data_IF_144986477994
#
_entry.id   IF_144986477994
#
_cell.length_a   1.000
_cell.length_b   1.000
_cell.length_c   1.000
_cell.angle_alpha   90.00
_cell.angle_beta   90.00
_cell.angle_gamma   90.00
#
_symmetry.space_group_name_H-M   'P 1'
#
loop_
_entity.id
_entity.type
_entity.pdbx_description
1 polymer ?
#
# COMPACT_ATOMS: atom_id res chain seq x y z
N UNK A 1 -10.12 6.02 5.82
CA UNK A 1 -9.08 7.40 4.97
C UNK A 1 -7.75 6.54 5.00
N UNK A 2 -7.13 6.97 4.17
CA UNK A 2 -5.36 6.90 3.75
C UNK A 2 -5.01 6.95 5.18
N UNK A 3 -5.01 8.68 5.65
CA UNK A 3 -4.53 8.38 7.04
C UNK A 3 -5.08 7.81 8.10
N UNK A 4 -6.31 7.25 7.90
CA UNK A 4 -6.71 6.36 9.30
C UNK A 4 -6.11 4.92 9.21
N UNK A 5 -5.50 4.53 7.57
CA UNK A 5 -5.04 2.69 7.63
C UNK A 5 -3.52 3.27 8.25
N UNK A 6 -2.95 4.03 7.61
CA UNK A 6 -1.27 4.13 8.30
C UNK A 6 -1.24 3.99 9.53
N UNK A 7 -2.50 4.74 10.54
CA UNK A 7 -2.27 4.59 11.71
C UNK A 7 -2.97 3.47 12.16
N UNK A 8 -3.73 2.75 11.70
CA UNK A 8 -4.04 1.65 12.03
C UNK A 8 -2.76 0.59 11.95
N UNK A 9 -2.55 0.46 10.39
CA UNK A 9 -1.38 -0.16 10.32
C UNK A 9 -0.16 -0.24 10.96
N UNK A 10 0.25 1.02 11.56
CA UNK A 10 1.42 1.05 12.61
C UNK A 10 1.23 0.61 14.15
N UNK A 11 -0.55 0.91 14.40
CA UNK A 11 -0.70 0.33 15.70
C UNK A 11 -0.90 -0.92 15.44
N UNK A 12 -1.10 -2.25 14.24
CA UNK A 12 -1.63 -3.19 14.28
C UNK A 12 0.42 -4.36 14.77
N UNK A 13 1.26 -2.91 14.05
CA UNK A 13 2.34 -3.80 13.38
C UNK A 13 3.71 -2.72 13.95
N UNK A 14 3.78 -2.31 15.46
CA UNK A 14 4.62 -0.98 15.89
C UNK A 14 6.34 -1.69 16.03
N UNK A 15 6.28 -2.58 15.49
CA UNK A 15 8.27 -3.38 15.88
C UNK A 15 8.45 -3.36 14.24
N UNK A 16 7.68 -3.79 13.58
CA UNK A 16 7.65 -3.85 11.78
C UNK A 16 7.94 -2.32 11.37
N UNK A 17 6.69 -1.54 11.29
CA UNK A 17 6.62 -0.41 11.34
C UNK A 17 7.31 1.08 12.30
N UNK A 18 8.43 0.83 12.09
CA UNK A 18 9.01 2.41 12.69
C UNK A 18 8.83 3.54 12.14
N UNK A 19 8.94 4.33 12.84
CA UNK A 19 8.74 5.64 12.34
C UNK A 19 7.14 6.57 12.49
N UNK A 20 7.06 7.37 12.07
CA UNK A 20 5.74 8.53 12.21
C UNK A 20 5.04 7.89 11.04
N UNK A 21 3.67 7.20 11.45
CA UNK A 21 2.47 6.78 10.51
C UNK A 21 1.90 7.61 9.51
N UNK A 22 2.35 9.22 9.72
CA UNK A 22 1.74 9.55 8.41
C UNK A 22 3.22 9.81 6.87
N UNK A 23 4.58 9.29 7.43
CA UNK A 23 5.42 8.92 6.71
C UNK A 23 5.42 7.69 5.76
N UNK A 24 4.54 7.08 6.09
CA UNK A 24 4.59 5.45 5.27
C UNK A 24 3.96 5.36 4.00
N UNK A 25 4.49 5.50 2.54
CA UNK A 25 4.08 5.18 1.40
C UNK A 25 3.39 3.70 1.17
N UNK A 26 1.59 4.30 1.16
CA UNK A 26 0.74 2.94 0.60
C UNK A 26 0.49 2.63 -0.76
N UNK A 27 0.74 1.29 -1.50
CA UNK A 27 0.63 1.40 -3.13
C UNK A 27 -0.36 0.43 -2.91
N UNK A 28 -1.13 0.08 -3.99
CA UNK A 28 -2.09 -1.12 -4.13
C UNK A 28 -1.21 -2.14 -4.52
N UNK A 29 -1.03 -3.39 -3.90
CA UNK A 29 -0.77 -4.68 -4.32
C UNK A 29 -1.27 -5.13 -5.76
N UNK A 30 -1.35 -4.26 -6.63
CA UNK A 30 -1.73 -4.63 -8.20
C UNK A 30 -0.49 -3.83 -9.14
N UNK A 31 -0.28 -4.60 -9.98
CA UNK A 31 0.16 -4.47 -11.55
C UNK A 31 0.25 -5.02 -12.46
N UNK A 32 0.11 -4.23 -13.21
CA UNK A 32 -0.67 -4.71 -14.66
C UNK A 32 -2.17 -4.65 -14.69
N UNK A 33 -3.09 -4.24 -13.73
CA UNK A 33 -4.10 -4.40 -13.57
C UNK A 33 -4.32 -6.23 -13.05
N UNK A 34 -3.39 -6.44 -12.25
CA UNK A 34 -3.83 -7.90 -11.76
C UNK A 34 -3.40 -7.77 -10.58
N UNK A 35 -3.89 -8.33 -9.32
CA UNK A 35 -3.64 -8.39 -7.86
C UNK A 35 -2.71 -9.42 -7.69
N UNK A 36 -1.74 -8.83 -6.84
CA UNK A 36 -0.29 -9.92 -6.73
C UNK A 36 -0.96 -11.07 -5.77
N UNK A 37 -0.63 -12.13 -5.82
CA UNK A 37 -0.55 -13.57 -4.91
C UNK A 37 0.40 -13.23 -3.70
N UNK A 38 0.79 -14.46 -3.09
CA UNK A 38 1.81 -14.07 -2.14
C UNK A 38 2.82 -14.22 -2.45
N UNK A 39 2.78 -15.32 -3.76
CA UNK A 39 3.85 -15.66 -4.35
C UNK A 39 4.76 -13.91 -4.50
N UNK A 40 3.81 -13.05 -5.88
CA UNK A 40 3.72 -11.69 -5.97
C UNK A 40 4.46 -10.95 -5.14
N UNK A 41 3.97 -10.80 -3.99
CA UNK A 41 3.70 -9.73 -2.90
C UNK A 41 5.57 -10.04 -2.46
N UNK A 42 5.78 -11.24 -2.57
CA UNK A 42 7.45 -11.84 -1.46
C UNK A 42 8.29 -11.08 -3.02
N UNK A 43 8.07 -11.03 -4.33
CA UNK A 43 9.00 -10.97 -4.91
C UNK A 43 9.45 -9.15 -5.42
N UNK A 44 8.82 -7.91 -4.65
CA UNK A 44 8.41 -7.13 -4.84
C UNK A 44 9.58 -6.88 -4.34
N UNK A 45 10.69 -5.72 -4.81
CA UNK A 45 11.81 -5.25 -4.40
C UNK A 45 12.04 -3.97 -4.96
N UNK A 46 12.40 -3.09 -3.70
CA UNK A 46 12.63 -1.29 -3.84
C UNK A 46 13.75 -1.01 -4.60
N UNK A 47 13.65 0.13 -5.34
CA UNK A 47 15.32 0.03 -6.36
C UNK A 47 15.92 0.95 -5.06
N UNK A 48 17.16 1.25 -5.88
CA UNK A 48 18.16 1.85 -5.63
C UNK A 48 18.18 2.74 -4.62
N UNK A 49 16.87 3.67 -4.76
CA UNK A 49 16.78 4.64 -3.82
C UNK A 49 15.67 4.29 -2.50
N UNK A 50 15.12 3.04 -2.45
CA UNK A 50 14.17 2.44 -1.01
C UNK A 50 12.71 2.89 -1.91
N UNK A 51 12.51 3.51 -3.41
CA UNK A 51 11.36 3.54 -3.97
C UNK A 51 10.65 2.60 -4.13
N UNK A 52 8.97 2.18 -4.26
CA UNK A 52 8.74 1.24 -4.88
C UNK A 52 8.57 1.46 -6.80
N UNK A 53 8.60 0.75 -7.60
CA UNK A 53 8.40 1.17 -8.97
C UNK A 53 7.36 -0.13 -9.37
N UNK A 54 6.92 0.74 -10.26
CA UNK A 54 5.43 0.38 -11.29
C UNK A 54 4.73 -0.22 -10.29
N UNK A 55 3.78 0.51 -8.69
CA UNK A 55 2.66 0.63 -8.59
C UNK A 55 1.91 1.70 -8.41
N UNK A 56 0.95 1.62 -8.16
CA UNK A 56 -0.25 2.57 -8.25
C UNK A 56 -0.05 3.02 -6.51
N UNK A 57 0.21 4.28 -5.90
CA UNK A 57 0.45 5.18 -4.77
C UNK A 57 -1.00 5.34 -4.41
N UNK A 58 -1.50 4.74 -2.96
CA UNK A 58 -3.42 5.24 -2.61
C UNK A 58 -3.24 6.17 -2.05
N UNK A 59 -4.14 6.89 -2.94
CA UNK A 59 -4.62 8.23 -2.45
C UNK A 59 -6.10 8.50 -1.99
N UNK A 60 -5.73 8.90 -0.95
CA UNK A 60 -7.71 9.51 -0.27
C UNK A 60 -8.14 10.06 -0.98
N UNK A 61 -7.98 10.99 -2.32
CA UNK A 61 -9.09 11.28 -3.10
C UNK A 61 -9.94 10.29 -4.16
N UNK A 62 -9.44 9.07 -3.92
CA UNK A 62 -9.32 7.84 -5.04
C UNK A 62 -10.74 7.10 -4.42
N UNK A 63 -11.71 7.38 -4.68
CA UNK A 63 -13.41 6.28 -4.27
C UNK A 63 -13.09 4.85 -4.24
N UNK A 64 -12.83 4.06 -3.95
CA UNK A 64 -13.14 2.65 -3.72
C UNK A 64 -13.91 1.97 -4.87
N UNK A 65 -15.09 3.07 -4.66
CA UNK A 65 -15.75 2.56 -5.93
C UNK A 65 -16.02 2.63 -7.28
N UNK A 66 -14.95 3.56 -7.95
CA UNK A 66 -14.19 3.68 -8.89
C UNK A 66 -13.72 2.34 -9.88
N UNK A 67 -14.60 1.81 -10.61
CA UNK A 67 -14.15 0.67 -11.48
C UNK A 67 -12.70 1.41 -12.31
N UNK A 68 -12.76 2.45 -12.73
CA UNK A 68 -11.55 2.97 -13.28
C UNK A 68 -9.91 2.71 -12.49
N UNK A 69 -10.63 2.86 -11.30
CA UNK A 69 -9.20 2.18 -10.24
C UNK A 69 -8.89 1.14 -9.98
N UNK A 70 -10.56 0.18 -9.89
CA UNK A 70 -10.10 -1.68 -8.83
C UNK A 70 -11.12 -2.25 -10.16
N UNK A 71 -11.32 -1.77 -11.30
CA UNK A 71 -12.14 -2.55 -12.24
C UNK A 71 -13.53 -2.93 -12.03
N UNK A 72 -14.01 -3.56 -13.79
CA UNK A 72 -15.18 -3.16 -13.59
C UNK A 72 -15.35 -4.79 -13.04
N UNK A 73 -16.93 -4.62 -12.23
CA UNK A 73 -17.28 -5.34 -11.26
C UNK A 73 -16.38 -5.83 -10.04
N UNK A 74 -15.64 -4.87 -9.49
CA UNK A 74 -14.74 -4.94 -8.46
C UNK A 74 -15.97 -4.82 -7.37
N UNK A 75 -16.70 -5.81 -6.76
CA UNK A 75 -17.30 -5.58 -5.79
C UNK A 75 -16.48 -5.83 -4.13
N UNK A 76 -16.41 -4.59 -3.24
CA UNK A 76 -16.26 -5.00 -1.99
C UNK A 76 -16.66 -6.04 -0.84
N UNK A 77 -16.26 -7.24 -1.51
CA UNK A 77 -16.34 -8.16 -0.13
C UNK A 77 -15.98 -7.24 0.89
N UNK A 78 -16.39 -6.91 2.10
CA UNK A 78 -15.70 -6.15 3.20
C UNK A 78 -14.25 -6.45 3.80
N UNK A 79 -13.24 -6.11 3.47
CA UNK A 79 -11.84 -6.01 4.19
C UNK A 79 -10.94 -6.26 3.48
N UNK A 80 -10.70 -6.31 1.99
CA UNK A 80 -9.47 -6.77 1.53
C UNK A 80 -8.79 -6.34 0.17
N UNK A 81 -8.91 -4.45 0.52
CA UNK A 81 -7.90 -4.19 -0.18
C UNK A 81 -6.35 -4.48 0.11
N UNK A 82 -5.72 -5.27 -0.79
CA UNK A 82 -4.49 -5.52 -0.94
C UNK A 82 -3.23 -4.36 -0.77
N UNK A 83 -2.41 -3.64 0.10
CA UNK A 83 -1.65 -2.67 0.24
C UNK A 83 -0.10 -3.11 0.66
N UNK A 84 0.86 -2.70 -0.32
CA UNK A 84 2.19 -2.47 0.04
C UNK A 84 2.74 -1.02 0.85
N UNK A 85 3.23 -1.57 1.93
CA UNK A 85 3.44 -0.65 3.11
C UNK A 85 5.26 -0.46 2.97
N UNK A 86 5.63 0.80 2.44
CA UNK A 86 6.85 1.21 2.26
C UNK A 86 7.19 1.90 3.51
N UNK A 87 8.28 1.61 4.43
CA UNK A 87 7.98 2.14 5.58
C UNK A 87 9.61 3.32 5.48
N UNK A 88 9.51 4.53 5.68
CA UNK A 88 10.71 5.23 5.10
C UNK A 88 11.96 4.83 6.09
N UNK A 89 13.11 4.66 5.88
CA UNK A 89 14.10 4.35 6.45
C UNK A 89 14.38 6.14 7.32
N UNK A 90 14.29 6.35 8.13
CA UNK A 90 14.23 8.03 9.38
C UNK A 90 15.29 7.98 9.64
N UNK A 91 16.18 6.62 9.72
CA UNK A 91 17.48 6.54 10.95
C UNK A 91 18.35 7.05 10.57
N UNK A 92 18.26 8.68 9.32
CA UNK A 92 19.10 9.71 9.51
C UNK A 92 19.08 10.97 9.39
N UNK A 93 18.74 11.26 10.55
CA UNK A 93 18.36 12.52 11.15
C UNK A 93 18.96 12.59 12.55
#
# INVERSE_FOLDING_TARGET
SVGYLKDAIKEEKPWTVTGVARKLHLFLAKKDSAWLDATGVTAVELDANGQLQGFEEMRATRWIRNAMHFGEGFHQEDGQIHVLVVVPNDYLE
#
